data_IF_910428830635
#
_entry.id   IF_910428830635
#
_cell.length_a   1.000
_cell.length_b   1.000
_cell.length_c   1.000
_cell.angle_alpha   90.00
_cell.angle_beta   90.00
_cell.angle_gamma   90.00
#
_symmetry.space_group_name_H-M   'P 1'
#
loop_
_entity.id
_entity.type
_entity.pdbx_description
1 polymer ?
#
# COMPACT_ATOMS: atom_id res chain seq x y z
N UNK A 1 26.15 -1.36 9.60
CA UNK A 1 25.99 -2.78 8.00
C UNK A 1 25.84 -1.81 7.22
N UNK A 2 26.01 -2.11 5.87
CA UNK A 2 26.24 -1.00 4.58
C UNK A 2 24.85 -1.20 4.26
N UNK A 3 24.83 0.33 3.98
CA UNK A 3 22.91 0.76 3.50
C UNK A 3 22.61 0.48 2.74
N UNK A 4 23.57 -0.24 1.74
CA UNK A 4 23.34 -1.01 0.71
C UNK A 4 23.97 -1.79 0.07
N UNK A 5 23.38 -2.88 -0.48
CA UNK A 5 24.09 -3.96 -0.71
C UNK A 5 24.00 -4.51 -2.13
N UNK A 6 25.33 -4.14 -3.18
CA UNK A 6 25.27 -4.51 -4.50
C UNK A 6 25.11 -6.17 -4.74
N UNK A 7 24.26 -6.63 -5.37
CA UNK A 7 23.68 -8.35 -5.37
C UNK A 7 24.06 -8.31 -6.59
N UNK A 8 24.51 -9.66 -6.93
CA UNK A 8 23.48 -10.57 -8.43
C UNK A 8 22.11 -10.70 -8.63
N UNK A 9 22.06 -10.75 -9.63
CA UNK A 9 20.87 -10.92 -10.59
C UNK A 9 20.41 -12.34 -9.76
N UNK A 10 20.60 -12.72 -9.32
CA UNK A 10 20.68 -14.64 -8.78
C UNK A 10 20.16 -14.14 -7.16
N UNK A 11 21.09 -13.45 -6.61
CA UNK A 11 20.42 -12.94 -5.14
C UNK A 11 18.64 -12.79 -4.95
N UNK A 12 18.14 -12.07 -5.44
CA UNK A 12 17.35 -11.47 -5.32
C UNK A 12 15.77 -12.39 -5.31
N UNK A 13 16.57 -13.76 -5.88
CA UNK A 13 15.30 -15.28 -5.44
C UNK A 13 16.16 -16.20 -4.57
N UNK A 14 16.53 -15.27 -3.51
CA UNK A 14 16.53 -16.07 -2.31
C UNK A 14 15.77 -16.14 -1.06
N UNK A 15 15.23 -17.02 -0.94
CA UNK A 15 14.10 -17.10 0.13
C UNK A 15 14.55 -17.81 1.33
N UNK A 16 14.26 -17.85 2.42
CA UNK A 16 14.32 -18.93 3.55
C UNK A 16 13.65 -18.70 5.11
N UNK A 17 13.81 -19.60 5.94
CA UNK A 17 13.09 -19.47 7.04
C UNK A 17 13.93 -18.56 8.25
N UNK A 18 15.29 -18.31 7.87
CA UNK A 18 15.57 -17.53 8.61
C UNK A 18 16.41 -15.84 7.92
N UNK A 19 15.80 -15.10 8.93
CA UNK A 19 16.35 -14.06 8.95
C UNK A 19 17.71 -13.72 8.31
N UNK A 20 18.43 -13.56 6.87
CA UNK A 20 19.31 -13.33 6.77
C UNK A 20 20.35 -11.70 6.69
N UNK A 21 19.24 -10.82 6.63
CA UNK A 21 19.59 -9.50 7.10
C UNK A 21 18.36 -8.73 7.46
N UNK A 22 18.98 -7.48 7.76
CA UNK A 22 17.96 -6.79 8.52
C UNK A 22 16.88 -6.04 7.71
N UNK A 23 15.64 -6.20 8.23
CA UNK A 23 14.50 -5.71 8.36
C UNK A 23 14.35 -4.43 6.81
N UNK A 24 14.23 -4.06 6.04
CA UNK A 24 14.04 -3.12 4.67
C UNK A 24 15.04 -2.86 4.53
N UNK A 25 16.23 -3.79 4.67
CA UNK A 25 17.98 -3.49 3.66
C UNK A 25 17.74 -3.86 2.50
N UNK A 26 18.34 -2.53 1.96
CA UNK A 26 18.59 -2.52 0.26
C UNK A 26 19.48 -3.07 -0.29
N UNK A 27 18.87 -3.92 -1.70
CA UNK A 27 19.82 -4.38 -2.11
C UNK A 27 19.79 -3.85 -3.80
N UNK A 28 20.60 -3.56 -4.83
CA UNK A 28 20.81 -3.01 -5.89
C UNK A 28 21.27 -4.11 -6.79
N UNK A 29 21.11 -4.42 -7.78
CA UNK A 29 21.17 -5.79 -8.89
C UNK A 29 21.67 -4.60 -10.02
N UNK A 30 22.66 -5.01 -10.86
CA UNK A 30 23.51 -4.83 -11.81
C UNK A 30 22.31 -4.12 -13.27
N UNK A 31 21.05 -4.05 -13.10
CA UNK A 31 19.94 -3.52 -14.03
C UNK A 31 19.39 -2.15 -13.28
N UNK A 32 20.44 -2.07 -12.25
CA UNK A 32 19.21 -1.06 -11.33
C UNK A 32 18.15 -1.06 -10.64
N UNK A 33 17.91 -2.26 -11.30
CA UNK A 33 16.44 -2.62 -9.75
C UNK A 33 17.13 -2.64 -8.18
N UNK A 34 15.84 -2.10 -7.59
CA UNK A 34 16.34 -1.81 -6.14
C UNK A 34 14.59 -2.99 -5.54
N UNK A 35 15.70 -3.84 -4.47
CA UNK A 35 14.86 -4.47 -3.66
C UNK A 35 14.89 -4.47 -2.02
N UNK A 36 13.45 -4.77 -0.86
CA UNK A 36 14.00 -4.85 0.45
C UNK A 36 13.24 -5.60 0.62
N UNK A 37 14.77 -6.59 2.07
CA UNK A 37 14.67 -7.37 2.18
C UNK A 37 13.53 -7.28 3.67
N UNK A 38 12.22 -8.33 3.44
CA UNK A 38 11.06 -8.41 4.16
C UNK A 38 10.63 -9.67 4.59
N UNK A 39 10.21 -10.03 5.74
CA UNK A 39 9.53 -11.18 6.18
C UNK A 39 8.07 -11.28 5.86
N UNK A 40 7.05 -12.34 5.49
CA UNK A 40 5.98 -12.36 5.22
C UNK A 40 5.27 -12.77 6.86
N UNK A 41 4.01 -12.43 6.65
CA UNK A 41 2.77 -12.91 7.88
C UNK A 41 3.20 -14.16 7.67
N UNK A 42 1.84 -15.19 7.85
CA UNK A 42 1.43 -16.21 8.56
C UNK A 42 0.92 -17.09 7.35
N UNK A 43 0.63 -16.62 5.98
CA UNK A 43 0.07 -16.95 4.99
C UNK A 43 1.13 -17.35 3.87
N UNK A 44 1.48 -18.19 2.82
CA UNK A 44 2.06 -18.51 1.74
C UNK A 44 1.73 -17.55 0.59
N UNK A 45 2.75 -16.92 0.24
CA UNK A 45 2.94 -15.77 -0.34
C UNK A 45 2.51 -16.44 -2.51
N UNK A 46 2.16 -15.18 -2.74
CA UNK A 46 2.05 -15.38 -4.54
C UNK A 46 3.08 -14.70 -5.36
N UNK A 47 3.81 -14.92 -5.90
CA UNK A 47 4.75 -13.92 -6.82
C UNK A 47 4.26 -13.75 -8.05
N UNK A 48 5.17 -12.39 -7.98
CA UNK A 48 4.64 -11.37 -8.87
C UNK A 48 2.92 -10.19 -8.44
N UNK A 49 2.39 -10.81 -7.58
CA UNK A 49 1.28 -9.65 -6.39
C UNK A 49 2.42 -8.27 -6.49
N UNK A 50 1.58 -7.52 -5.71
CA UNK A 50 1.59 -6.01 -4.88
C UNK A 50 1.27 -6.38 -3.48
N UNK A 51 2.74 -6.50 -2.67
CA UNK A 51 2.08 -7.02 -1.19
C UNK A 51 1.98 -5.23 -0.81
N UNK A 52 1.42 -5.07 0.73
CA UNK A 52 1.77 -3.84 1.48
C UNK A 52 2.54 -4.04 2.98
N UNK A 53 2.53 -3.42 4.00
CA UNK A 53 2.76 -3.39 5.04
C UNK A 53 2.16 -4.28 6.23
N UNK A 54 2.62 -4.66 7.21
CA UNK A 54 0.96 -5.27 7.82
C UNK A 54 0.19 -3.78 8.25
N UNK A 55 -0.98 -4.50 8.54
CA UNK A 55 -2.40 -3.70 8.90
C UNK A 55 -1.76 -2.94 10.48
N UNK A 56 -1.84 -1.75 10.16
CA UNK A 56 -1.83 -1.20 11.79
C UNK A 56 -2.62 -1.71 13.09
N UNK A 57 -1.89 -1.46 14.39
CA UNK A 57 -2.78 -2.29 15.38
C UNK A 57 -3.39 -1.20 16.00
N UNK A 58 -4.91 -0.83 16.24
CA UNK A 58 -5.48 0.06 17.01
C UNK A 58 -4.90 -0.02 18.52
N UNK A 59 -4.88 -1.07 19.10
CA UNK A 59 -4.62 -0.95 20.54
C UNK A 59 -2.99 -1.02 21.01
N UNK A 60 -1.94 -0.38 19.70
CA UNK A 60 -0.77 -0.06 19.64
C UNK A 60 -0.69 1.79 19.34
N UNK A 61 -1.70 2.51 19.41
CA UNK A 61 -2.14 4.02 19.55
C UNK A 61 -2.28 4.44 20.88
N UNK A 62 -1.45 5.39 21.40
CA UNK A 62 -1.65 6.74 21.96
C UNK A 62 -1.92 5.99 23.12
N UNK A 63 -1.26 5.12 24.06
CA UNK A 63 -1.52 3.99 25.19
C UNK A 63 -0.22 4.74 26.24
N UNK A 64 -1.27 4.70 26.84
CA UNK A 64 -0.55 5.01 28.60
C UNK A 64 1.21 4.43 28.64
N UNK A 65 2.43 5.60 28.80
CA UNK A 65 3.59 4.99 29.21
C UNK A 65 3.37 3.91 30.60
N UNK A 66 3.98 2.73 30.64
CA UNK A 66 4.05 2.13 31.68
C UNK A 66 4.85 2.46 32.99
N UNK A 67 5.94 2.81 32.67
CA UNK A 67 6.90 2.82 33.68
C UNK A 67 8.16 4.41 33.29
N UNK A 68 7.85 5.13 34.13
CA UNK A 68 8.39 6.99 33.48
C UNK A 68 10.08 6.60 33.26
N UNK A 69 10.20 6.95 32.17
CA UNK A 69 11.66 7.27 31.21
C UNK A 69 12.34 8.05 32.05
N UNK A 70 13.48 7.67 32.14
CA UNK A 70 14.55 7.98 32.56
C UNK A 70 16.01 8.52 31.35
N UNK A 71 16.13 9.52 31.78
CA UNK A 71 17.41 9.98 30.46
C UNK A 71 18.43 8.72 30.85
N UNK A 72 19.17 8.09 29.76
CA UNK A 72 20.17 7.00 29.61
C UNK A 72 19.11 5.36 29.45
N UNK A 73 17.77 5.44 29.73
CA UNK A 73 17.24 4.14 29.51
C UNK A 73 16.96 3.53 28.18
N UNK A 74 17.58 2.10 28.33
CA UNK A 74 17.86 1.64 26.75
C UNK A 74 16.96 0.39 26.64
N UNK A 75 15.39 1.13 27.43
CA UNK A 75 14.13 0.36 27.33
C UNK A 75 12.93 0.98 27.84
N UNK A 76 11.94 1.11 27.02
CA UNK A 76 10.82 1.97 27.06
C UNK A 76 9.35 0.23 27.65
N UNK A 77 9.15 0.51 28.59
CA UNK A 77 8.11 -0.37 28.51
C UNK A 77 6.32 0.29 27.88
N UNK A 78 5.77 -0.52 27.00
CA UNK A 78 4.70 -0.26 26.60
C UNK A 78 3.36 -0.48 26.90
N UNK A 79 1.99 -0.01 26.82
CA UNK A 79 0.73 -0.62 27.21
C UNK A 79 1.00 -1.59 25.70
N UNK A 80 0.05 -2.84 25.94
CA UNK A 80 -0.06 -3.40 24.74
C UNK A 80 -2.01 -3.27 24.31
N UNK A 81 -2.22 -2.59 24.73
CA UNK A 81 -3.54 -1.89 24.73
C UNK A 81 -5.12 -3.27 24.71
N UNK A 82 -4.39 -3.97 25.03
CA UNK A 82 -5.15 -5.82 24.89
C UNK A 82 -4.53 -6.57 23.94
N UNK A 83 -3.97 -6.25 23.14
CA UNK A 83 -3.32 -6.67 21.86
C UNK A 83 -1.27 -7.43 21.88
N UNK A 84 -1.24 -8.68 22.78
CA UNK A 84 0.24 -9.20 22.95
C UNK A 84 0.89 -9.32 22.04
N UNK A 85 1.86 -8.70 22.75
CA UNK A 85 3.06 -9.26 21.37
C UNK A 85 3.81 -9.91 21.33
N UNK A 86 3.95 -10.86 20.60
CA UNK A 86 5.05 -11.98 20.39
C UNK A 86 6.28 -11.65 20.52
N UNK A 87 7.44 -12.56 20.58
CA UNK A 87 9.06 -12.03 20.65
C UNK A 87 9.27 -11.62 19.75
N UNK A 88 9.98 -10.22 19.55
CA UNK A 88 10.48 -9.25 18.57
C UNK A 88 9.77 -9.00 17.40
N UNK A 89 8.20 -8.97 17.81
CA UNK A 89 7.37 -8.03 16.70
C UNK A 89 7.67 -6.92 17.10
N UNK A 90 8.36 -6.51 17.65
CA UNK A 90 8.67 -4.66 17.54
C UNK A 90 9.71 -4.60 16.93
N UNK A 91 10.72 -5.91 16.37
CA UNK A 91 12.40 -5.46 16.23
C UNK A 91 12.12 -4.56 14.95
N UNK A 92 13.15 -3.69 14.57
CA UNK A 92 13.04 -2.47 13.42
C UNK A 92 12.33 -1.63 13.42
N UNK A 93 11.11 -1.78 14.48
CA UNK A 93 9.96 -0.51 14.90
C UNK A 93 10.38 0.49 15.42
N UNK A 94 9.31 0.91 15.53
CA UNK A 94 9.31 2.35 16.22
C UNK A 94 8.83 2.55 17.20
N UNK A 95 9.12 3.54 18.89
CA UNK A 95 7.81 4.35 19.87
C UNK A 95 8.27 5.92 19.34
N UNK A 96 6.45 6.23 19.22
CA UNK A 96 6.58 7.95 18.78
C UNK A 96 6.10 7.80 20.24
N UNK A 97 6.69 9.64 20.83
CA UNK A 97 5.68 9.85 21.99
C UNK A 97 5.45 11.16 21.83
N UNK A 98 4.18 11.48 22.02
CA UNK A 98 3.28 12.19 22.02
C UNK A 98 2.67 13.55 23.20
N UNK A 99 3.26 13.50 24.23
CA UNK A 99 2.93 14.38 25.43
C UNK A 99 3.62 15.51 25.31
N UNK A 100 3.47 16.70 25.63
CA UNK A 100 3.90 18.11 25.46
C UNK A 100 5.62 17.95 26.34
N UNK A 101 5.95 16.64 26.93
CA UNK A 101 7.29 16.52 27.85
C UNK A 101 8.05 16.48 26.72
N UNK A 102 8.00 15.58 25.59
CA UNK A 102 8.70 15.12 25.17
C UNK A 102 7.91 14.78 23.49
N UNK A 103 7.14 15.81 23.14
CA UNK A 103 6.58 15.62 21.36
C UNK A 103 7.82 15.51 20.98
N UNK A 104 7.30 14.30 19.70
CA UNK A 104 8.10 14.29 18.63
C UNK A 104 9.52 13.43 18.61
N UNK A 105 9.63 13.04 19.85
CA UNK A 105 10.56 12.26 20.11
C UNK A 105 10.38 10.57 19.42
N UNK A 106 11.01 9.86 18.66
CA UNK A 106 11.31 8.66 18.35
C UNK A 106 12.28 7.59 18.25
N UNK A 107 11.99 6.74 19.47
CA UNK A 107 12.90 5.98 19.28
C UNK A 107 12.99 4.57 18.69
N UNK A 108 13.92 4.09 18.07
CA UNK A 108 13.82 2.52 17.20
C UNK A 108 14.35 1.82 18.25
N UNK A 109 13.36 0.31 17.54
CA UNK A 109 13.35 -0.55 18.61
C UNK A 109 14.10 -2.13 18.37
N UNK A 110 15.21 -2.25 18.79
CA UNK A 110 15.86 -3.29 18.76
C UNK A 110 15.26 -4.57 18.72
N UNK A 111 14.02 -5.09 19.92
CA UNK A 111 13.69 -6.17 20.32
C UNK A 111 12.59 -5.90 20.78
N UNK A 112 11.92 -7.04 21.53
CA UNK A 112 10.74 -6.84 22.57
C UNK A 112 10.56 -8.24 23.29
N UNK A 113 10.63 -8.43 24.61
CA UNK A 113 9.99 -9.99 24.62
C UNK A 113 8.83 -10.01 24.95
N UNK A 114 8.23 -11.43 25.15
CA UNK A 114 6.57 -11.80 24.95
C UNK A 114 6.06 -10.61 26.26
N UNK A 115 4.76 -9.75 25.79
CA UNK A 115 4.37 -9.26 26.83
C UNK A 115 3.85 -10.26 27.73
N UNK A 116 4.10 -10.38 29.47
CA UNK A 116 3.27 -9.71 30.46
C UNK A 116 2.09 -9.44 30.21
N UNK A 117 0.88 -10.33 30.61
CA UNK A 117 -0.62 -9.17 30.56
C UNK A 117 -0.82 -7.40 30.22
N UNK A 118 -0.43 -7.04 29.58
CA UNK A 118 -0.70 -5.52 29.01
C UNK A 118 0.53 -4.89 29.13
N UNK A 119 1.30 -5.44 29.52
CA UNK A 119 3.08 -4.68 29.65
C UNK A 119 4.26 -5.48 28.97
N UNK A 120 4.61 -4.29 27.76
CA UNK A 120 5.59 -5.51 26.69
C UNK A 120 6.95 -3.90 27.07
N UNK A 121 8.49 -4.66 27.73
CA UNK A 121 9.58 -3.83 27.39
C UNK A 121 10.40 -4.35 26.15
N UNK A 122 10.21 -3.00 25.50
CA UNK A 122 10.58 -2.22 24.02
C UNK A 122 12.51 -2.35 24.45
N UNK A 123 13.44 -3.13 24.07
CA UNK A 123 14.72 -2.63 23.71
C UNK A 123 15.00 -1.74 22.92
N UNK A 124 15.52 -0.50 23.58
CA UNK A 124 16.08 0.37 22.25
C UNK A 124 17.13 0.03 21.19
N UNK A 125 17.45 0.52 20.41
CA UNK A 125 18.44 0.36 18.91
C UNK A 125 20.21 0.54 19.86
N UNK A 126 21.20 -0.29 19.79
CA UNK A 126 22.30 -0.39 20.52
C UNK A 126 22.98 1.43 19.81
N UNK A 127 23.35 1.73 21.22
CA UNK A 127 23.72 3.19 20.96
C UNK A 127 22.65 4.43 21.31
N UNK A 128 21.18 4.30 20.97
CA UNK A 128 20.53 4.93 21.45
C UNK A 128 19.53 4.91 22.81
N UNK A 129 19.20 6.06 23.69
CA UNK A 129 18.94 5.90 25.20
C UNK A 129 17.89 7.34 24.82
N UNK A 130 17.00 6.59 25.94
CA UNK A 130 16.07 7.70 26.58
C UNK A 130 16.84 9.20 26.89
N UNK A 131 16.23 10.28 25.77
CA UNK A 131 17.22 11.53 25.93
C UNK A 131 16.31 12.72 26.88
N UNK A 132 15.11 12.23 26.92
CA UNK A 132 14.42 13.06 28.00
C UNK A 132 13.40 12.22 28.60
N UNK A 133 13.72 12.70 30.19
CA UNK A 133 12.84 11.91 31.16
C UNK A 133 11.04 12.65 31.49
N UNK A 134 10.54 11.40 30.92
CA UNK A 134 9.11 11.53 31.24
C UNK A 134 8.31 10.96 32.55
N UNK A 135 7.58 11.44 33.39
CA UNK A 135 7.11 10.11 34.05
C UNK A 135 5.29 9.98 33.81
N UNK A 136 4.64 10.57 33.03
CA UNK A 136 3.95 10.31 31.93
C UNK A 136 3.93 10.12 30.56
N UNK A 137 3.26 9.74 29.87
CA UNK A 137 2.96 9.61 28.17
C UNK A 137 2.02 8.90 27.50
N UNK A 138 1.82 9.12 26.62
CA UNK A 138 0.84 8.36 24.98
C UNK A 138 2.48 8.24 24.56
N UNK A 139 2.06 6.76 24.16
CA UNK A 139 3.06 6.56 23.39
C UNK A 139 2.24 5.20 22.06
N UNK A 140 2.87 5.76 20.80
CA UNK A 140 2.24 4.99 19.35
C UNK A 140 3.70 3.91 19.03
N UNK A 141 3.41 3.16 19.02
CA UNK A 141 4.32 1.73 18.61
C UNK A 141 4.27 1.67 16.89
N UNK A 142 4.65 1.64 16.22
CA UNK A 142 4.71 1.76 14.62
C UNK A 142 5.53 0.40 14.05
N UNK A 143 5.06 -0.56 13.78
CA UNK A 143 5.55 -1.85 13.21
C UNK A 143 6.51 -1.75 12.10
N UNK A 144 7.47 -2.35 11.86
CA UNK A 144 8.49 -2.45 10.76
C UNK A 144 7.82 -2.52 9.51
N UNK A 145 7.84 -1.74 8.70
CA UNK A 145 6.96 -1.67 7.46
C UNK A 145 7.57 -3.19 6.71
N UNK A 146 8.43 -3.89 6.36
CA UNK A 146 8.73 -5.23 5.88
C UNK A 146 8.51 -6.18 6.64
N UNK A 147 8.58 -6.13 7.93
CA UNK A 147 7.55 -7.04 8.80
C UNK A 147 6.53 -7.66 8.50
N UNK A 148 5.96 -8.96 8.61
CA UNK A 148 5.28 -9.41 8.59
C UNK A 148 4.02 -9.04 7.44
N UNK A 149 4.81 -8.88 5.96
CA UNK A 149 4.49 -8.18 5.15
C UNK A 149 3.03 -9.21 4.33
N UNK A 150 1.74 -8.33 3.82
CA UNK A 150 1.12 -9.43 3.04
C UNK A 150 0.46 -9.36 1.96
N UNK A 151 -0.22 -9.93 1.07
CA UNK A 151 -0.73 -9.60 -0.15
C UNK A 151 -1.44 -7.84 0.05
N UNK A 152 -1.34 -7.14 -1.07
CA UNK A 152 -2.32 -5.72 -0.99
C UNK A 152 -3.50 -5.69 -1.16
N UNK A 153 -4.19 -5.41 0.17
CA UNK A 153 -5.67 -5.78 0.31
C UNK A 153 -6.18 -4.96 -0.76
N UNK A 154 -7.49 -5.27 -1.06
CA UNK A 154 -8.73 -4.08 -2.13
C UNK A 154 -9.53 -4.39 -1.15
N UNK A 155 -9.99 -2.86 -0.40
CA UNK A 155 -9.08 -1.86 -0.12
C UNK A 155 -7.89 -2.20 0.73
N UNK A 156 -7.43 -1.48 0.18
CA UNK A 156 -5.73 -0.96 1.11
C UNK A 156 -5.59 -0.60 2.66
N UNK A 157 -4.99 -1.31 3.69
CA UNK A 157 -5.07 -1.35 4.77
C UNK A 157 -3.97 -0.93 4.94
N UNK A 158 -2.63 -0.58 4.60
CA UNK A 158 -1.46 -0.22 4.53
C UNK A 158 -0.61 0.43 3.20
N UNK A 159 0.14 0.89 3.27
CA UNK A 159 1.16 0.87 2.12
C UNK A 159 1.94 0.34 1.36
N UNK A 160 2.12 0.10 0.12
CA UNK A 160 2.76 -0.72 -0.85
C UNK A 160 4.00 -0.45 -0.18
N UNK A 161 4.74 -2.04 -0.54
CA UNK A 161 6.20 -2.88 0.06
C UNK A 161 6.30 -3.30 -1.43
N UNK A 162 6.07 -3.05 -2.63
CA UNK A 162 6.74 -4.19 -3.61
C UNK A 162 6.02 -5.37 -4.21
N UNK A 163 6.82 -6.10 -5.37
CA UNK A 163 6.50 -7.12 -5.70
C UNK A 163 7.71 -7.92 -5.59
N UNK A 164 7.27 -9.53 -4.79
CA UNK A 164 8.46 -10.29 -4.99
C UNK A 164 8.35 -11.44 -6.43
N UNK A 165 10.04 -11.80 -7.06
CA UNK A 165 9.95 -12.43 -7.95
C UNK A 165 9.90 -13.58 -7.74
N UNK A 166 9.63 -14.17 -6.65
CA UNK A 166 9.41 -15.50 -6.09
C UNK A 166 8.71 -15.72 -4.68
N UNK A 167 7.90 -17.24 -5.13
CA UNK A 167 7.45 -17.60 -4.17
C UNK A 167 8.03 -17.62 -2.48
N UNK A 168 7.87 -16.78 -1.56
CA UNK A 168 7.92 -17.02 -0.61
C UNK A 168 7.17 -17.50 0.76
N UNK A 169 7.72 -18.19 1.53
CA UNK A 169 7.09 -19.38 2.07
C UNK A 169 5.70 -18.71 3.86
N UNK A 170 4.99 -19.13 4.01
CA UNK A 170 4.38 -18.35 5.34
C UNK A 170 5.61 -18.24 6.61
N UNK A 171 5.67 -17.39 6.93
CA UNK A 171 6.94 -16.43 8.43
C UNK A 171 8.31 -16.58 7.84
N UNK A 172 8.60 -16.67 6.58
CA UNK A 172 9.69 -16.50 5.49
C UNK A 172 10.01 -15.16 5.03
N UNK A 173 11.14 -15.27 4.58
CA UNK A 173 11.98 -14.20 4.92
C UNK A 173 12.47 -14.21 3.05
N UNK A 174 12.55 -12.90 2.23
CA UNK A 174 12.96 -13.07 1.18
C UNK A 174 13.18 -11.24 0.37
N UNK A 175 13.31 -10.88 -0.94
CA UNK A 175 13.35 -9.94 -1.43
C UNK A 175 12.56 -9.05 -2.08
N UNK A 176 11.89 -8.37 -1.99
CA UNK A 176 10.86 -7.26 -2.35
C UNK A 176 11.37 -6.48 -3.05
N UNK A 177 10.93 -6.46 -4.90
CA UNK A 177 11.35 -5.56 -5.80
C UNK A 177 10.16 -4.38 -5.40
N UNK A 178 11.03 -3.12 -5.26
CA UNK A 178 10.30 -1.63 -4.76
C UNK A 178 10.92 -1.01 -6.22
N UNK A 179 11.65 -1.14 -6.88
CA UNK A 179 12.24 0.07 -8.24
C UNK A 179 12.26 -0.51 -9.29
N UNK A 180 12.22 -0.88 -10.84
CA UNK A 180 12.49 -1.02 -11.75
C UNK A 180 11.72 -2.13 -12.84
N UNK A 181 12.22 -2.40 -14.20
CA UNK A 181 11.42 -3.75 -14.64
C UNK A 181 10.54 -4.44 -13.81
N UNK A 182 9.64 -5.18 -13.53
CA UNK A 182 8.77 -6.24 -12.68
C UNK A 182 7.65 -6.96 -13.86
N UNK A 183 7.22 -7.63 -13.18
CA UNK A 183 6.23 -8.40 -13.89
C UNK A 183 5.00 -7.90 -12.58
N UNK A 184 3.75 -7.67 -12.62
CA UNK A 184 2.91 -7.96 -11.64
C UNK A 184 1.69 -8.04 -12.08
N UNK A 185 0.97 -8.26 -11.00
CA UNK A 185 -0.51 -9.01 -11.74
C UNK A 185 -1.51 -7.80 -11.45
N UNK A 186 -2.21 -7.82 -13.36
CA UNK A 186 -3.10 -6.82 -13.61
C UNK A 186 -4.56 -6.78 -13.39
N UNK A 187 -5.42 -5.89 -13.27
CA UNK A 187 -6.73 -5.63 -13.49
C UNK A 187 -7.16 -4.71 -13.93
N UNK A 188 -8.26 -4.98 -14.96
CA UNK A 188 -8.16 -3.68 -15.82
C UNK A 188 -7.39 -3.81 -16.90
N UNK A 189 -8.01 -3.40 -18.39
CA UNK A 189 -6.67 -3.37 -19.74
C UNK A 189 -5.82 -2.12 -19.57
N UNK A 190 -4.67 -2.78 -19.43
CA UNK A 190 -3.55 -1.41 -19.29
C UNK A 190 -3.17 -1.29 -20.38
N UNK A 191 -3.19 0.22 -20.63
CA UNK A 191 -2.11 0.88 -21.41
C UNK A 191 -0.84 1.36 -21.65
N UNK A 192 -0.25 1.41 -22.80
CA UNK A 192 1.42 1.29 -22.48
C UNK A 192 1.33 3.03 -21.70
N UNK A 193 2.23 3.14 -20.93
CA UNK A 193 3.18 4.52 -20.16
C UNK A 193 1.84 4.93 -19.07
N UNK A 194 0.36 4.20 -19.00
CA UNK A 194 -0.23 4.23 -17.78
C UNK A 194 0.17 4.13 -16.44
N UNK A 195 0.10 5.18 -15.60
CA UNK A 195 0.53 5.07 -14.23
C UNK A 195 -0.68 4.34 -13.25
N UNK A 196 -0.26 3.57 -12.80
CA UNK A 196 -0.66 2.68 -12.60
C UNK A 196 -0.92 2.41 -10.63
N UNK A 197 -1.90 2.52 -10.07
CA UNK A 197 -1.94 2.11 -8.67
C UNK A 197 -2.76 0.85 -8.15
N UNK A 198 -2.29 0.81 -6.86
CA UNK A 198 -2.90 -1.16 -6.07
C UNK A 198 -4.72 -0.72 -6.60
N UNK A 199 -4.90 -1.75 -6.85
CA UNK A 199 -6.61 -2.18 -7.50
C UNK A 199 -7.02 -2.15 -5.83
N UNK A 200 -8.58 -1.44 -6.47
CA UNK A 200 -9.71 -1.75 -4.94
C UNK A 200 -10.89 -2.42 -5.31
N UNK A 201 -10.49 -3.28 -6.36
CA UNK A 201 -11.06 -4.34 -6.85
C UNK A 201 -10.63 -5.93 -6.83
N UNK A 202 -8.73 -6.05 -6.82
CA UNK A 202 -8.59 -7.65 -6.11
C UNK A 202 -7.12 -6.87 -6.18
N UNK A 203 -7.12 -7.95 -4.76
CA UNK A 203 -6.22 -8.03 -3.90
C UNK A 203 -4.88 -8.44 -4.87
N UNK A 204 -3.56 -7.71 -4.04
CA UNK A 204 -2.52 -7.64 -4.64
C UNK A 204 -2.11 -7.25 -6.44
N UNK A 205 -3.18 -7.08 -7.43
CA UNK A 205 -2.91 -6.46 -8.10
C UNK A 205 -3.12 -4.63 -8.78
N UNK A 206 -2.41 -4.14 -9.72
CA UNK A 206 -2.49 -3.11 -9.59
C UNK A 206 -3.47 -2.99 -10.94
N UNK A 207 -3.99 -1.47 -11.64
CA UNK A 207 -5.03 -1.19 -11.87
C UNK A 207 -4.54 0.32 -12.52
N UNK A 208 -5.29 1.34 -13.54
CA UNK A 208 -5.07 2.33 -14.23
C UNK A 208 -5.16 3.63 -12.90
N UNK A 209 -4.64 4.21 -12.51
CA UNK A 209 -5.06 5.36 -11.79
C UNK A 209 -5.61 6.63 -12.61
N UNK A 210 -5.75 6.25 -14.06
CA UNK A 210 -6.81 7.09 -14.51
C UNK A 210 -6.76 6.42 -16.05
N UNK A 211 -8.06 6.45 -16.15
CA UNK A 211 -8.69 6.11 -17.76
C UNK A 211 -9.47 7.62 -18.44
N UNK A 212 -9.43 7.64 -19.36
CA UNK A 212 -10.48 8.77 -20.38
C UNK A 212 -10.91 8.33 -21.66
N UNK A 213 -11.68 8.45 -22.26
CA UNK A 213 -12.62 8.43 -23.11
C UNK A 213 -13.72 9.24 -23.97
N UNK A 214 -14.49 9.01 -24.84
CA UNK A 214 -15.76 9.78 -25.49
C UNK A 214 -16.45 8.88 -25.52
N UNK A 215 -17.96 9.48 -25.53
CA UNK A 215 -18.75 8.18 -25.64
C UNK A 215 -20.52 9.34 -25.90
N UNK A 216 -21.26 8.59 -26.44
CA UNK A 216 -21.88 8.92 -27.18
C UNK A 216 -23.55 8.65 -26.62
N UNK A 217 -24.71 9.41 -25.85
CA UNK A 217 -25.66 9.22 -25.48
C UNK A 217 -26.56 8.97 -26.50
N UNK A 218 -27.02 8.10 -26.91
CA UNK A 218 -28.63 7.58 -28.25
C UNK A 218 -29.64 8.09 -27.46
N UNK A 219 -30.02 7.40 -26.31
CA UNK A 219 -31.06 7.30 -25.00
C UNK A 219 -31.26 7.71 -23.95
N UNK A 220 -31.99 7.62 -23.04
CA UNK A 220 -32.13 7.81 -21.82
C UNK A 220 -31.02 7.47 -20.58
N UNK A 221 -30.29 6.46 -21.25
CA UNK A 221 -29.05 6.05 -20.34
C UNK A 221 -28.08 5.03 -20.98
N UNK A 222 -26.46 5.45 -20.67
CA UNK A 222 -25.81 4.65 -21.52
C UNK A 222 -24.64 3.90 -20.39
N UNK A 223 -24.39 2.46 -20.65
CA UNK A 223 -23.00 2.32 -19.95
C UNK A 223 -21.57 2.20 -20.43
N UNK A 224 -21.24 3.25 -20.16
CA UNK A 224 -19.95 3.74 -20.45
C UNK A 224 -18.93 2.44 -19.88
N UNK A 225 -17.93 1.80 -20.85
CA UNK A 225 -17.29 1.32 -20.88
C UNK A 225 -15.51 1.82 -20.21
N UNK A 226 -14.94 1.98 -18.72
CA UNK A 226 -13.58 2.11 -18.81
C UNK A 226 -12.47 0.94 -18.46
N UNK A 227 -12.90 -0.30 -18.04
CA UNK A 227 -11.98 -1.22 -17.50
C UNK A 227 -11.04 -0.68 -17.29
N UNK A 228 -10.95 0.25 -15.98
CA UNK A 228 -10.15 0.78 -15.24
C UNK A 228 -9.07 -0.36 -13.94
N UNK A 229 -10.04 -1.49 -13.60
CA UNK A 229 -10.04 -2.44 -12.69
C UNK A 229 -10.04 -1.41 -11.28
N UNK A 230 -11.08 -0.71 -11.46
CA UNK A 230 -10.97 -0.20 -10.02
C UNK A 230 -12.96 0.02 -10.32
N UNK A 231 -13.39 -0.42 -8.89
CA UNK A 231 -14.72 0.36 -8.67
C UNK A 231 -14.66 1.83 -8.40
N UNK A 232 -15.46 2.98 -9.49
CA UNK A 232 -15.37 4.05 -8.96
C UNK A 232 -16.38 4.66 -8.11
N UNK A 233 -16.25 5.73 -7.61
CA UNK A 233 -16.99 6.11 -6.95
C UNK A 233 -17.62 7.58 -7.89
N UNK A 234 -18.66 8.25 -7.44
CA UNK A 234 -19.45 9.36 -8.29
C UNK A 234 -18.04 10.55 -8.42
N UNK A 235 -17.15 10.51 -7.38
CA UNK A 235 -16.46 11.63 -7.15
C UNK A 235 -15.27 11.23 -7.64
N UNK A 236 -14.85 9.89 -8.15
CA UNK A 236 -13.71 10.07 -9.30
C UNK A 236 -13.97 10.27 -10.81
N UNK A 237 -15.54 10.23 -11.01
CA UNK A 237 -15.64 10.63 -12.24
C UNK A 237 -15.89 11.78 -12.95
N UNK A 238 -15.46 12.22 -13.88
CA UNK A 238 -15.38 13.93 -14.26
C UNK A 238 -16.08 13.58 -16.00
N UNK A 239 -17.42 14.26 -16.21
CA UNK A 239 -17.63 14.30 -17.16
C UNK A 239 -17.58 15.57 -18.14
N UNK A 240 -17.03 15.74 -18.87
CA UNK A 240 -17.08 16.96 -19.90
C UNK A 240 -17.96 17.07 -21.22
N UNK A 241 -19.10 17.49 -21.37
CA UNK A 241 -20.06 17.69 -21.96
C UNK A 241 -19.36 19.00 -23.54
N UNK A 242 -19.45 17.52 -24.38
CA UNK A 242 -18.91 18.17 -25.67
C UNK A 242 -20.02 18.73 -26.68
N UNK A 243 -20.85 18.08 -26.71
CA UNK A 243 -22.31 18.57 -26.95
C UNK A 243 -23.76 18.20 -26.26
N UNK A 244 -24.44 19.32 -26.37
CA UNK A 244 -25.60 19.86 -25.60
C UNK A 244 -26.79 19.29 -26.22
N UNK A 245 -27.97 18.51 -26.52
CA UNK A 245 -28.77 18.99 -27.56
C UNK A 245 -30.05 18.80 -26.52
N UNK A 246 -29.70 18.97 -25.19
CA UNK A 246 -30.65 19.36 -24.56
C UNK A 246 -31.33 20.56 -24.50
N UNK A 247 -32.99 20.70 -23.81
CA UNK A 247 -33.10 22.35 -23.48
C UNK A 247 -33.59 21.86 -21.92
N UNK A 248 -33.05 20.97 -21.40
CA UNK A 248 -33.31 20.55 -19.71
C UNK A 248 -31.45 20.16 -19.21
N UNK A 249 -30.77 20.77 -19.28
CA UNK A 249 -29.97 20.10 -18.84
C UNK A 249 -29.53 20.05 -17.09
N UNK A 250 -30.80 20.38 -16.49
CA UNK A 250 -31.14 20.10 -14.67
C UNK A 250 -31.12 18.27 -14.41
N UNK A 251 -30.81 17.59 -15.79
CA UNK A 251 -32.02 16.02 -14.90
C UNK A 251 -30.77 15.10 -16.00
N UNK A 252 -29.30 15.10 -15.64
CA UNK A 252 -28.42 14.65 -15.74
C UNK A 252 -27.80 13.71 -14.35
N UNK A 253 -27.37 12.39 -14.19
CA UNK A 253 -26.90 11.98 -13.26
C UNK A 253 -26.20 10.72 -13.92
N UNK A 254 -25.13 10.25 -12.89
CA UNK A 254 -24.66 8.81 -12.57
C UNK A 254 -24.76 8.12 -12.19
N UNK A 255 -25.13 6.80 -12.37
CA UNK A 255 -25.18 5.60 -12.09
C UNK A 255 -24.91 4.29 -11.86
N UNK A 256 -24.88 3.33 -11.09
CA UNK A 256 -24.45 1.94 -11.34
C UNK A 256 -22.54 2.10 -11.60
N UNK A 257 -22.06 2.23 -10.18
CA UNK A 257 -20.59 1.91 -10.28
C UNK A 257 -20.04 0.13 -10.39
N UNK A 258 -19.70 -0.02 -11.28
CA UNK A 258 -18.77 -1.19 -11.15
C UNK A 258 -17.32 -1.74 -11.67
N UNK A 259 -16.56 -2.62 -11.75
CA UNK A 259 -15.68 -2.51 -11.69
C UNK A 259 -14.89 -2.44 -13.21
N UNK A 260 -15.65 -2.57 -14.52
CA UNK A 260 -15.87 -2.29 -15.66
C UNK A 260 -16.74 -0.88 -16.35
N UNK A 261 -17.88 -0.67 -15.59
CA UNK A 261 -18.52 0.92 -16.43
C UNK A 261 -19.17 1.66 -14.83
N UNK A 262 -19.80 2.48 -15.29
CA UNK A 262 -20.43 3.82 -14.76
C UNK A 262 -21.70 3.93 -16.13
N UNK A 263 -22.71 4.21 -15.84
CA UNK A 263 -23.85 4.74 -16.22
C UNK A 263 -23.81 6.40 -16.37
N UNK A 264 -24.26 6.31 -17.40
CA UNK A 264 -24.36 8.22 -17.70
C UNK A 264 -25.90 8.47 -17.98
N UNK A 265 -26.92 9.24 -17.11
CA UNK A 265 -28.21 8.86 -17.82
C UNK A 265 -28.58 10.32 -17.58
N UNK A 266 -29.85 10.87 -18.47
CA UNK A 266 -30.94 12.04 -18.80
C UNK A 266 -32.41 11.39 -18.68
N UNK A 267 -32.77 12.44 -18.10
CA UNK A 267 -34.49 12.36 -18.01
C UNK A 267 -35.35 11.77 -18.95
N UNK A 268 -34.99 12.56 -20.16
CA UNK A 268 -35.72 13.05 -21.34
C UNK A 268 -34.53 12.17 -22.57
N UNK A 269 -34.72 11.70 -23.43
CA UNK A 269 -34.20 11.47 -24.75
C UNK A 269 -34.05 12.61 -25.25
N UNK A 270 -32.61 12.26 -25.90
CA UNK A 270 -32.11 13.72 -26.63
C UNK A 270 -32.75 14.03 -28.42
N UNK A 271 -33.30 12.71 -28.74
CA UNK A 271 -34.59 12.84 -29.75
C UNK A 271 -33.31 12.31 -30.80
N UNK A 272 -33.33 13.15 -31.88
CA UNK A 272 -32.99 12.95 -33.08
C UNK A 272 -30.70 13.36 -33.33
N UNK A 273 -30.63 14.20 -32.08
CA UNK A 273 -29.77 14.60 -31.63
C UNK A 273 -29.20 14.37 -30.54
N UNK A 274 -27.45 13.47 -30.47
CA UNK A 274 -27.21 12.76 -29.73
C UNK A 274 -26.29 13.61 -28.56
N UNK A 275 -25.77 13.24 -27.53
CA UNK A 275 -25.39 13.76 -26.57
C UNK A 275 -23.96 13.32 -26.85
N UNK A 276 -23.20 13.94 -27.04
CA UNK A 276 -21.71 13.34 -26.93
C UNK A 276 -20.84 14.13 -25.84
N UNK A 277 -19.88 13.55 -25.01
CA UNK A 277 -19.17 13.61 -24.14
C UNK A 277 -17.66 13.20 -24.27
N UNK A 278 -16.99 13.73 -23.21
CA UNK A 278 -16.04 13.35 -22.74
C UNK A 278 -15.90 12.51 -21.03
N UNK A 279 -15.40 11.93 -21.01
CA UNK A 279 -15.10 11.40 -19.51
C UNK A 279 -13.48 11.13 -19.26
N UNK A 280 -13.37 11.49 -17.41
CA UNK A 280 -12.05 11.05 -17.05
C UNK A 280 -12.26 10.02 -15.83
N UNK A 281 -12.02 9.13 -15.09
CA UNK A 281 -12.17 8.51 -14.36
C UNK A 281 -10.90 8.61 -13.57
N UNK A 282 -10.69 9.04 -12.24
CA UNK A 282 -9.04 8.79 -11.60
C UNK A 282 -9.46 8.74 -10.18
N UNK A 283 -8.80 7.80 -9.66
CA UNK A 283 -8.93 6.81 -8.54
C UNK A 283 -7.60 7.71 -7.46
N UNK A 284 -8.25 7.60 -6.15
CA UNK A 284 -7.22 8.99 -5.20
C UNK A 284 -6.18 7.62 -4.92
N UNK A 285 -6.02 6.85 -5.53
CA UNK A 285 -4.88 5.89 -4.95
C UNK A 285 -3.62 6.24 -5.20
N UNK A 286 -2.23 6.16 -4.38
CA UNK A 286 -1.14 6.21 -5.06
C UNK A 286 -0.11 5.48 -6.18
N UNK A 287 0.34 6.30 -7.26
CA UNK A 287 0.58 5.62 -8.39
C UNK A 287 2.00 5.06 -7.65
N UNK A 288 2.09 3.72 -7.73
CA UNK A 288 3.05 2.47 -7.79
C UNK A 288 3.49 2.40 -8.87
N UNK A 289 3.54 2.28 -9.94
CA UNK A 289 4.15 1.73 -11.13
C UNK A 289 3.71 2.62 -12.53
N UNK A 290 4.39 2.38 -13.56
CA UNK A 290 3.64 2.54 -15.17
C UNK A 290 3.96 1.35 -15.64
N UNK A 291 3.02 1.59 -17.01
CA UNK A 291 2.59 -0.09 -17.43
C UNK A 291 3.92 -0.03 -18.29
N UNK A 292 4.84 -1.03 -19.22
CA UNK A 292 5.59 -0.90 -20.18
C UNK A 292 5.29 -1.34 -21.10
N UNK A 293 3.44 -2.64 -21.32
CA UNK A 293 3.26 -3.04 -22.34
C UNK A 293 2.21 -3.28 -22.21
N UNK A 294 1.23 -3.11 -23.34
CA UNK A 294 -0.54 -3.72 -23.21
C UNK A 294 -0.40 -5.09 -22.78
N UNK A 295 -1.95 -4.89 -21.68
CA UNK A 295 -1.81 -5.99 -21.29
C UNK A 295 -3.33 -6.32 -20.91
N UNK A 296 -3.94 -7.69 -20.28
CA UNK A 296 -5.16 -7.52 -20.45
C UNK A 296 -5.62 -7.80 -18.68
N UNK A 297 -6.65 -7.86 -18.37
CA UNK A 297 -7.06 -8.11 -16.94
C UNK A 297 -7.29 -9.71 -16.56
N UNK A 298 -6.04 -9.95 -15.49
CA UNK A 298 -6.54 -10.85 -14.77
C UNK A 298 -4.82 -11.95 -15.22
N UNK A 299 -3.87 -10.92 -15.46
CA UNK A 299 -2.39 -11.04 -16.55
C UNK A 299 -1.72 -10.43 -15.66
N UNK A 300 -0.50 -11.27 -15.90
CA UNK A 300 0.61 -10.43 -15.27
C UNK A 300 1.27 -9.81 -16.15
N UNK A 301 1.43 -8.11 -16.07
CA UNK A 301 1.69 -6.79 -16.74
C UNK A 301 2.89 -6.81 -16.52
N UNK A 302 3.94 -6.37 -17.59
CA UNK A 302 5.53 -5.66 -17.55
C UNK A 302 5.22 -4.54 -16.95
N UNK A 303 5.96 -3.55 -15.70
CA UNK A 303 5.70 -2.73 -15.22
C UNK A 303 7.08 -1.80 -14.83
N UNK A 304 6.89 -1.00 -14.93
CA UNK A 304 8.22 0.05 -13.82
C UNK A 304 7.62 0.20 -12.59
N UNK A 305 8.47 -0.73 -11.43
CA UNK A 305 7.91 0.10 -10.16
C UNK A 305 8.48 1.21 -9.94
N UNK A 306 7.82 2.19 -8.71
CA UNK A 306 8.11 3.42 -8.49
C UNK A 306 7.69 3.50 -6.41
N UNK A 307 8.01 2.02 -5.91
CA UNK A 307 7.77 2.28 -4.63
C UNK A 307 8.68 2.62 -4.05
N UNK A 308 8.49 3.67 -3.13
CA UNK A 308 9.50 4.46 -2.11
C UNK A 308 9.17 4.20 -1.08
#
# INVERSE_FOLDING_TARGET
>A
MAATIYGAQKDVYLTGTQQLYALGQKLETPDGSIFRFAELNSTLGVANNLYQASAPVANWEGTDLSTAMAIGDTTITFKDGGTAFVVDEAAGGSIHVEETGDLGYVYPIKSNLVTASNETVMTLEDGISVIKAVTANALTFIKNPWKEILIHASPATSYAVGVPRVIIAADGFGWMQTRGVASCLANGTQGIQQDLCPSNAVSGALANKRTVGTDTLLTTSLAVTHNSGHTPIGSDITIHYLEDPTTDPETRWLGTFTTTQFTVNIKTDTGANDMDFGWTLEVVGPIVAVNLAVGATAEFNAVFLKVE
#
